data_IF_016231502863
#
_entry.id   IF_016231502863
#
_cell.length_a   1.000
_cell.length_b   1.000
_cell.length_c   1.000
_cell.angle_alpha   90.00
_cell.angle_beta   90.00
_cell.angle_gamma   90.00
#
_symmetry.space_group_name_H-M   'P 1'
#
loop_
_entity.id
_entity.type
_entity.pdbx_description
1 polymer ?
#
# COMPACT_ATOMS: atom_id res chain seq x y z
N UNK A 1 43.31 14.59 65.94
CA UNK A 1 43.09 16.06 66.10
C UNK A 1 42.75 16.40 65.29
N UNK A 2 41.90 16.88 64.47
CA UNK A 2 41.01 17.36 63.14
C UNK A 2 41.23 19.46 63.19
N UNK A 3 41.92 20.13 62.48
CA UNK A 3 41.92 21.36 61.81
C UNK A 3 40.82 21.56 61.76
N UNK A 4 39.60 22.64 62.17
CA UNK A 4 38.70 22.94 61.50
C UNK A 4 39.26 24.17 60.97
N UNK A 5 38.74 24.26 59.24
CA UNK A 5 39.27 25.99 58.80
C UNK A 5 38.00 26.58 58.85
N UNK A 6 37.42 27.72 59.00
CA UNK A 6 36.20 28.18 58.48
C UNK A 6 37.03 29.24 57.23
N UNK A 7 36.64 29.28 56.30
CA UNK A 7 36.46 29.94 55.25
C UNK A 7 35.23 30.72 55.08
N UNK A 8 35.60 32.21 55.27
CA UNK A 8 34.72 33.19 55.35
C UNK A 8 34.42 33.32 54.11
N UNK A 9 33.50 33.12 52.96
CA UNK A 9 33.59 33.23 51.59
C UNK A 9 32.76 34.01 51.55
N UNK A 10 32.89 35.95 51.28
CA UNK A 10 32.20 37.47 51.44
C UNK A 10 31.07 37.24 50.07
N UNK A 11 30.15 37.70 50.71
CA UNK A 11 28.92 37.98 49.71
C UNK A 11 29.32 38.79 49.44
N UNK A 12 29.56 38.87 47.78
CA UNK A 12 29.93 39.80 46.72
C UNK A 12 28.45 39.29 46.19
N UNK A 13 27.31 40.11 46.54
CA UNK A 13 25.69 40.52 45.98
C UNK A 13 26.52 40.88 44.86
N UNK A 14 26.77 40.49 43.97
CA UNK A 14 26.85 41.19 41.97
C UNK A 14 25.05 41.07 41.67
N UNK A 15 25.07 42.28 41.98
CA UNK A 15 23.67 42.74 40.82
C UNK A 15 24.27 42.66 39.45
N UNK A 16 23.75 41.12 39.16
CA UNK A 16 23.32 41.11 37.95
C UNK A 16 22.27 41.96 37.56
N UNK A 17 22.65 43.46 37.21
CA UNK A 17 21.35 44.04 36.04
C UNK A 17 20.98 42.86 35.37
N UNK A 18 19.80 42.56 35.22
CA UNK A 18 19.14 41.87 34.43
C UNK A 18 19.00 42.79 33.29
N UNK A 19 19.63 42.61 31.96
CA UNK A 19 18.99 43.69 31.07
C UNK A 19 18.44 42.21 30.15
N UNK A 20 17.22 43.05 30.26
CA UNK A 20 16.05 42.45 29.65
C UNK A 20 17.06 41.47 28.16
N UNK A 21 17.23 39.99 27.74
CA UNK A 21 17.56 39.66 26.69
C UNK A 21 16.95 40.51 25.46
N UNK A 22 18.23 40.80 24.24
CA UNK A 22 16.93 41.63 23.32
C UNK A 22 15.98 40.79 22.82
N UNK A 23 14.44 40.89 22.55
CA UNK A 23 13.52 40.08 22.65
C UNK A 23 13.97 39.63 20.74
N UNK A 24 14.00 38.38 20.87
CA UNK A 24 14.39 37.86 19.56
C UNK A 24 13.76 37.57 18.38
N UNK A 25 13.92 38.70 17.79
CA UNK A 25 13.44 38.59 16.33
C UNK A 25 12.76 37.60 15.65
N UNK A 26 11.32 37.50 15.94
CA UNK A 26 10.65 36.20 15.29
C UNK A 26 10.26 36.47 13.53
N UNK A 27 10.77 35.72 13.03
CA UNK A 27 10.51 35.63 11.40
C UNK A 27 8.96 35.14 11.63
N UNK A 28 7.99 35.56 10.41
CA UNK A 28 6.33 35.47 10.64
C UNK A 28 6.55 34.83 8.58
N UNK A 29 5.73 33.96 8.39
CA UNK A 29 5.64 33.56 6.83
C UNK A 29 4.78 34.61 6.49
N UNK A 30 4.85 35.73 5.69
CA UNK A 30 4.17 36.46 5.13
C UNK A 30 3.23 35.70 3.91
N UNK A 31 4.10 35.57 2.76
CA UNK A 31 3.92 34.48 1.65
C UNK A 31 4.97 33.45 1.19
N UNK A 32 4.28 32.11 0.67
CA UNK A 32 4.78 31.27 0.72
C UNK A 32 4.80 31.93 -1.66
N UNK A 33 5.58 31.89 -1.82
CA UNK A 33 6.49 32.17 -3.38
C UNK A 33 7.13 30.84 -4.12
N UNK A 34 6.62 30.49 -5.33
CA UNK A 34 6.77 29.10 -6.13
C UNK A 34 7.84 29.50 -6.99
N UNK A 35 9.32 29.19 -7.49
CA UNK A 35 9.91 29.19 -8.38
C UNK A 35 10.14 28.38 -9.23
N UNK A 36 10.12 28.29 -10.44
CA UNK A 36 10.71 26.75 -11.00
C UNK A 36 9.76 26.06 -12.17
N UNK A 37 9.98 25.02 -12.65
CA UNK A 37 9.13 24.16 -13.62
C UNK A 37 8.36 23.11 -12.81
N UNK A 38 7.06 23.54 -12.01
CA UNK A 38 6.53 22.85 -11.39
C UNK A 38 5.00 22.80 -11.80
N UNK A 39 4.23 21.77 -11.49
CA UNK A 39 2.16 22.11 -12.02
C UNK A 39 1.78 21.79 -10.36
N UNK A 40 2.36 22.28 -9.15
CA UNK A 40 2.02 21.90 -8.02
C UNK A 40 1.51 22.98 -8.06
N UNK A 41 0.53 23.43 -7.33
CA UNK A 41 -0.51 24.42 -6.87
C UNK A 41 0.19 25.03 -5.64
N UNK A 42 0.23 26.10 -4.92
CA UNK A 42 1.14 26.57 -4.06
C UNK A 42 0.69 26.57 -2.84
N UNK A 43 -0.96 26.23 -2.91
CA UNK A 43 -1.71 25.61 -1.72
C UNK A 43 -1.36 24.53 -1.43
N UNK A 44 -1.01 23.26 -2.59
CA UNK A 44 -0.60 22.25 -2.03
C UNK A 44 0.81 22.17 -1.35
N UNK A 45 1.63 23.26 -1.91
CA UNK A 45 2.97 23.23 -1.33
C UNK A 45 3.05 23.76 0.11
N UNK A 46 2.11 24.69 0.80
CA UNK A 46 1.91 25.08 2.10
C UNK A 46 1.60 24.45 2.86
N UNK A 47 0.79 23.29 2.04
CA UNK A 47 0.04 22.12 3.21
C UNK A 47 1.21 20.91 3.15
N UNK A 48 1.71 20.85 2.82
CA UNK A 48 2.60 19.94 2.62
C UNK A 48 3.73 20.44 3.12
N UNK A 49 3.99 21.70 3.32
CA UNK A 49 5.26 22.40 4.19
C UNK A 49 4.66 22.23 5.68
N UNK A 50 3.31 21.70 6.11
CA UNK A 50 2.44 22.78 7.43
C UNK A 50 3.11 24.25 7.17
N UNK A 51 3.48 24.92 6.25
CA UNK A 51 3.44 26.43 6.96
C UNK A 51 2.11 27.10 5.81
N UNK A 52 2.08 28.18 6.66
CA UNK A 52 1.02 28.89 6.22
C UNK A 52 1.33 30.79 6.86
N UNK A 53 0.63 31.70 6.21
CA UNK A 53 0.68 32.67 5.97
C UNK A 53 0.64 33.35 7.58
N UNK A 54 1.56 33.77 8.87
CA UNK A 54 1.17 34.16 9.80
C UNK A 54 1.84 32.77 10.94
N UNK A 55 2.55 31.75 10.46
CA UNK A 55 2.94 30.87 11.16
C UNK A 55 5.04 31.42 10.92
N UNK A 56 5.42 31.32 12.66
CA UNK A 56 6.73 31.40 12.92
C UNK A 56 7.68 30.81 12.05
N UNK A 57 8.73 31.44 12.01
CA UNK A 57 9.47 30.01 10.61
C UNK A 57 11.00 30.63 11.64
N UNK A 58 11.81 29.62 11.35
CA UNK A 58 13.33 29.57 11.57
C UNK A 58 13.69 28.32 10.65
N UNK A 59 15.15 28.38 10.66
CA UNK A 59 16.16 27.72 9.79
C UNK A 59 15.72 26.09 10.00
N UNK A 60 15.34 25.51 11.51
CA UNK A 60 15.17 24.02 11.72
C UNK A 60 13.22 23.69 10.68
N UNK A 61 12.66 25.22 11.16
CA UNK A 61 11.53 24.85 10.39
C UNK A 61 10.93 24.30 9.00
N UNK A 62 12.09 25.48 8.42
CA UNK A 62 12.64 25.13 6.98
C UNK A 62 13.12 23.98 6.42
N UNK A 63 14.03 24.23 7.16
CA UNK A 63 14.72 22.28 6.57
C UNK A 63 13.91 21.16 6.75
N UNK A 64 12.63 21.51 7.96
CA UNK A 64 12.14 20.38 8.20
C UNK A 64 10.77 20.29 7.05
N UNK A 65 10.30 21.25 6.66
CA UNK A 65 9.39 21.57 5.27
C UNK A 65 9.70 21.19 4.05
N UNK A 66 11.24 21.72 3.51
CA UNK A 66 12.07 21.18 2.61
C UNK A 66 12.04 19.83 2.86
N UNK A 67 12.08 19.04 3.49
CA UNK A 67 12.38 17.56 4.15
C UNK A 67 10.94 16.65 3.34
N UNK A 68 10.31 17.24 4.10
CA UNK A 68 8.54 16.80 4.16
C UNK A 68 8.22 16.93 2.23
N UNK A 69 8.74 17.95 1.70
CA UNK A 69 8.30 18.44 0.19
C UNK A 69 9.58 17.26 -0.96
N UNK A 70 10.60 16.71 -0.26
CA UNK A 70 11.69 15.75 -0.75
C UNK A 70 10.62 14.40 -0.45
N UNK A 71 10.31 14.12 0.51
CA UNK A 71 9.32 12.73 1.16
C UNK A 71 7.96 12.85 0.30
N UNK A 72 7.12 14.11 -0.37
CA UNK A 72 5.99 13.99 -1.16
C UNK A 72 6.53 13.02 -2.34
N UNK A 73 7.39 13.21 -2.91
CA UNK A 73 8.09 12.65 -4.02
C UNK A 73 7.67 13.80 -5.45
N UNK A 74 6.93 14.92 -5.16
CA UNK A 74 6.35 15.43 -6.40
C UNK A 74 7.73 15.84 -6.96
N UNK A 75 8.53 16.08 -6.69
CA UNK A 75 9.82 17.09 -7.04
C UNK A 75 10.92 16.37 -7.34
N UNK A 76 11.71 16.38 -8.73
CA UNK A 76 12.90 15.79 -8.91
C UNK A 76 13.84 16.77 -8.07
N UNK A 77 13.55 17.79 -7.92
CA UNK A 77 14.37 19.05 -6.92
C UNK A 77 13.61 20.11 -6.09
N UNK A 78 14.11 20.17 -4.90
CA UNK A 78 13.23 21.30 -4.07
C UNK A 78 14.26 21.94 -3.31
N UNK A 79 14.31 23.54 -3.31
CA UNK A 79 15.06 23.68 -2.09
C UNK A 79 13.89 24.94 -1.52
N UNK A 80 13.98 25.03 -0.17
CA UNK A 80 13.02 26.02 0.84
C UNK A 80 13.94 26.99 1.68
N UNK A 81 13.78 28.19 1.53
CA UNK A 81 14.45 29.42 1.42
C UNK A 81 13.78 30.86 2.04
N UNK A 82 14.19 31.86 2.73
CA UNK A 82 13.62 32.60 3.07
C UNK A 82 14.10 34.49 2.08
N UNK A 83 13.17 34.75 1.93
CA UNK A 83 13.78 35.90 1.33
C UNK A 83 12.59 36.90 2.37
N UNK A 84 14.17 38.34 2.48
CA UNK A 84 13.22 39.76 3.27
C UNK A 84 12.91 40.26 2.32
N UNK A 85 11.81 41.18 2.43
CA UNK A 85 10.80 41.89 1.52
C UNK A 85 11.93 43.04 1.39
N UNK A 86 11.98 43.61 0.48
CA UNK A 86 12.62 44.76 0.30
C UNK A 86 11.77 46.09 0.20
N UNK A 87 10.39 45.83 0.45
CA UNK A 87 9.66 47.26 0.32
C UNK A 87 9.09 46.86 2.04
N UNK A 88 9.65 48.23 1.91
CA UNK A 88 9.69 49.20 3.61
C UNK A 88 8.66 49.39 4.23
N UNK A 89 7.34 49.05 3.05
CA UNK A 89 5.70 49.35 3.98
C UNK A 89 5.47 48.42 3.96
N UNK A 90 5.39 46.95 3.46
CA UNK A 90 5.85 45.58 3.88
C UNK A 90 6.35 45.75 5.25
N UNK A 91 7.67 46.03 5.49
CA UNK A 91 8.01 46.00 6.68
C UNK A 91 7.44 46.68 8.05
N UNK A 92 6.75 47.42 7.32
CA UNK A 92 6.17 48.58 8.77
C UNK A 92 4.81 48.14 8.96
N UNK A 93 3.48 47.76 8.05
CA UNK A 93 2.99 46.48 8.36
C UNK A 93 2.61 45.79 9.36
N UNK A 94 3.75 44.62 9.58
CA UNK A 94 3.42 43.78 10.66
C UNK A 94 4.39 44.46 12.13
N UNK A 95 4.70 45.80 12.08
CA UNK A 95 5.70 46.24 13.43
C UNK A 95 4.91 45.60 14.62
N UNK A 96 4.89 45.18 15.31
CA UNK A 96 4.71 44.91 16.70
C UNK A 96 6.44 44.50 16.60
N UNK A 97 7.00 45.39 17.76
CA UNK A 97 8.30 45.70 17.63
C UNK A 97 9.49 44.46 17.78
N UNK A 98 8.72 43.38 17.80
CA UNK A 98 9.84 42.03 17.52
C UNK A 98 9.61 40.69 15.76
N UNK A 99 8.89 41.08 15.50
CA UNK A 99 7.93 40.39 14.12
C UNK A 99 8.63 41.37 13.00
N UNK A 100 8.81 39.91 11.91
CA UNK A 100 9.81 40.25 10.90
C UNK A 100 8.79 39.14 9.67
N UNK A 101 8.01 40.02 8.31
CA UNK A 101 7.68 38.94 7.76
C UNK A 101 8.67 38.90 6.54
N UNK A 102 8.68 37.48 6.18
CA UNK A 102 9.21 37.15 5.44
C UNK A 102 8.45 35.83 4.35
N UNK A 103 9.15 36.35 3.17
CA UNK A 103 8.26 35.13 1.68
C UNK A 103 9.66 34.28 1.87
N UNK A 104 8.50 33.21 2.02
CA UNK A 104 8.75 31.50 1.99
C UNK A 104 9.43 31.12 0.07
N UNK A 105 10.15 30.90 -0.31
CA UNK A 105 11.01 31.02 -1.31
C UNK A 105 10.83 29.36 -1.39
N UNK A 106 9.77 28.77 -2.56
CA UNK A 106 9.68 27.06 -2.89
C UNK A 106 10.68 27.10 -4.46
N UNK A 107 11.79 26.98 -4.26
CA UNK A 107 12.34 26.37 -5.58
C UNK A 107 12.30 25.06 -5.98
N UNK A 108 11.62 24.77 -7.37
CA UNK A 108 11.19 23.24 -7.29
C UNK A 108 11.11 23.25 -8.78
N UNK A 109 11.32 21.90 -8.83
CA UNK A 109 11.33 21.38 -10.19
C UNK A 109 10.05 19.92 -10.02
N UNK A 110 9.24 19.89 -10.78
CA UNK A 110 8.80 18.84 -10.94
C UNK A 110 8.71 17.52 -11.29
N UNK A 111 8.54 16.39 -10.86
CA UNK A 111 8.73 15.35 -11.41
C UNK A 111 7.63 14.60 -12.66
N UNK A 112 7.90 13.96 -13.86
CA UNK A 112 6.88 13.83 -14.44
C UNK A 112 6.12 12.73 -13.59
N UNK A 113 4.61 13.00 -13.99
CA UNK A 113 3.83 13.17 -12.71
C UNK A 113 2.77 11.70 -13.43
N UNK A 114 2.85 11.58 -14.37
CA UNK A 114 1.81 10.16 -15.21
C UNK A 114 2.72 9.28 -15.57
N UNK A 115 2.40 7.65 -16.24
CA UNK A 115 2.73 7.19 -16.80
C UNK A 115 1.88 6.03 -17.10
N UNK A 116 2.22 5.04 -18.44
CA UNK A 116 1.48 4.01 -19.17
C UNK A 116 2.33 2.86 -18.96
N UNK A 117 2.26 2.01 -18.61
CA UNK A 117 2.87 0.52 -18.59
C UNK A 117 2.09 -0.33 -19.08
N UNK A 118 2.57 -1.41 -20.08
CA UNK A 118 2.05 -2.63 -20.34
C UNK A 118 2.21 -3.28 -19.31
N UNK A 119 0.96 -4.71 -19.14
CA UNK A 119 1.10 -5.60 -17.79
C UNK A 119 1.08 -6.62 -18.21
N UNK A 120 1.31 -7.59 -18.23
CA UNK A 120 1.53 -9.28 -18.89
C UNK A 120 1.99 -9.76 -17.96
N UNK A 121 1.35 -11.26 -17.60
CA UNK A 121 1.87 -12.27 -16.93
C UNK A 121 1.89 -13.51 -17.58
N UNK A 122 2.46 -14.45 -17.70
CA UNK A 122 2.31 -16.07 -17.58
C UNK A 122 2.98 -17.05 -17.39
N UNK A 123 2.71 -18.45 -16.74
CA UNK A 123 2.96 -19.33 -16.13
C UNK A 123 1.74 -19.81 -15.35
N UNK A 124 1.94 -20.78 -14.61
CA UNK A 124 1.07 -21.20 -13.80
C UNK A 124 -0.35 -21.37 -14.08
N UNK A 125 -0.16 -22.44 -15.35
CA UNK A 125 -1.45 -22.24 -16.06
C UNK A 125 -2.12 -21.02 -16.70
N UNK A 126 -1.86 -20.24 -16.20
CA UNK A 126 -2.59 -19.15 -16.68
C UNK A 126 -2.17 -17.88 -17.40
N UNK A 127 -2.34 -17.02 -18.26
CA UNK A 127 -1.80 -15.67 -18.88
C UNK A 127 -3.10 -14.51 -19.21
N UNK A 128 -2.65 -13.55 -18.74
CA UNK A 128 -2.98 -12.68 -18.87
C UNK A 128 -2.45 -11.15 -19.77
N UNK A 129 -2.36 -10.23 -19.91
CA UNK A 129 -1.80 -8.91 -20.57
C UNK A 129 -2.60 -7.86 -20.13
N UNK A 130 -2.18 -6.53 -20.39
CA UNK A 130 -3.16 -5.11 -20.24
C UNK A 130 -2.39 -4.18 -20.14
N UNK A 131 -2.91 -2.95 -19.49
CA UNK A 131 -2.04 -1.54 -19.20
C UNK A 131 -2.76 -1.42 -18.08
N UNK A 132 -1.60 -0.23 -17.44
CA UNK A 132 -1.99 0.62 -16.15
C UNK A 132 -1.26 1.92 -16.77
N UNK A 133 -2.43 2.93 -16.82
CA UNK A 133 -2.34 4.46 -16.67
C UNK A 133 -2.13 4.82 -15.09
N UNK A 134 -1.46 5.51 -15.23
CA UNK A 134 -1.24 5.95 -13.59
C UNK A 134 -0.75 7.58 -13.42
N UNK A 135 -1.11 8.52 -12.95
CA UNK A 135 -1.21 10.26 -12.75
C UNK A 135 -0.62 10.49 -11.33
N UNK A 136 0.23 10.77 -10.46
CA UNK A 136 0.41 10.82 -8.92
C UNK A 136 0.34 12.48 -8.64
N UNK A 137 -0.01 13.28 -9.40
CA UNK A 137 -0.41 14.83 -9.41
C UNK A 137 -1.35 15.44 -10.45
N UNK A 138 -2.40 14.75 -10.22
CA UNK A 138 -3.27 15.08 -11.11
C UNK A 138 -3.65 16.50 -11.02
N UNK A 139 -4.03 17.30 -12.44
CA UNK A 139 -4.03 18.29 -12.30
C UNK A 139 -3.62 19.53 -11.37
N UNK A 140 -2.09 19.34 -10.83
CA UNK A 140 -1.56 19.90 -10.09
C UNK A 140 -2.04 19.85 -8.50
N UNK A 141 -2.44 18.69 -8.15
CA UNK A 141 -3.35 18.98 -6.51
C UNK A 141 -2.85 17.89 -5.69
N UNK A 142 -1.74 16.81 -6.34
CA UNK A 142 -1.43 15.63 -5.52
C UNK A 142 -2.20 14.79 -5.35
N UNK A 143 -2.96 14.28 -6.17
CA UNK A 143 -4.15 13.46 -6.31
C UNK A 143 -3.79 12.76 -7.36
N UNK A 144 -4.09 11.60 -6.68
CA UNK A 144 -3.58 10.30 -7.81
C UNK A 144 -4.57 9.89 -8.74
N UNK A 145 -4.70 9.54 -9.76
CA UNK A 145 -5.33 8.52 -10.66
C UNK A 145 -5.00 7.24 -10.82
N UNK A 146 -5.06 6.50 -10.77
CA UNK A 146 -4.67 5.02 -11.35
C UNK A 146 -6.12 4.37 -12.06
N UNK A 147 -6.08 4.35 -13.56
CA UNK A 147 -6.80 3.25 -13.68
C UNK A 147 -5.76 1.93 -15.03
N UNK A 148 -6.46 0.74 -14.62
CA UNK A 148 -5.87 -0.35 -15.15
C UNK A 148 -7.11 -1.50 -15.71
N UNK A 149 -6.70 -1.91 -17.14
CA UNK A 149 -7.30 -2.82 -17.84
C UNK A 149 -5.99 -4.05 -18.00
N UNK A 150 -7.26 -5.38 -17.90
CA UNK A 150 -6.52 -6.32 -18.24
C UNK A 150 -6.96 -7.56 -18.77
N UNK A 151 -7.19 -8.22 -19.91
CA UNK A 151 -7.61 -9.33 -20.46
C UNK A 151 -6.56 -10.74 -20.34
N UNK A 152 -7.29 -11.36 -19.47
CA UNK A 152 -6.55 -13.10 -19.55
C UNK A 152 -7.49 -14.13 -19.43
N UNK A 153 -6.98 -15.30 -19.30
CA UNK A 153 -7.69 -16.53 -19.49
C UNK A 153 -8.52 -17.05 -18.17
N UNK A 154 -8.19 -16.84 -16.99
CA UNK A 154 -8.85 -16.82 -16.02
C UNK A 154 -9.60 -15.30 -15.36
N UNK A 155 -9.08 -14.50 -15.49
CA UNK A 155 -9.59 -13.15 -15.20
C UNK A 155 -9.23 -12.35 -16.07
N UNK A 156 -10.53 -11.26 -16.32
CA UNK A 156 -10.28 -9.83 -16.98
C UNK A 156 -10.71 -9.20 -16.09
N UNK A 157 -10.47 -7.66 -16.10
CA UNK A 157 -10.66 -6.73 -15.32
C UNK A 157 -9.97 -5.32 -15.87
N UNK A 158 -11.39 -4.26 -15.25
CA UNK A 158 -10.80 -2.83 -15.62
C UNK A 158 -11.67 -1.88 -14.14
N UNK A 159 -10.61 -1.44 -13.75
CA UNK A 159 -10.11 -0.72 -13.18
C UNK A 159 -10.06 1.06 -13.05
N UNK A 160 -10.76 1.84 -12.05
CA UNK A 160 -10.27 3.48 -12.11
C UNK A 160 -10.78 3.43 -10.50
N UNK A 161 -9.10 4.12 -10.05
CA UNK A 161 -9.01 4.40 -8.90
C UNK A 161 -8.61 6.00 -8.30
N UNK A 162 -9.05 7.11 -8.02
CA UNK A 162 -8.63 8.40 -7.31
C UNK A 162 -8.49 8.16 -5.98
N UNK A 163 -7.83 8.81 -5.44
CA UNK A 163 -7.01 8.94 -4.35
C UNK A 163 -6.62 10.39 -3.84
N UNK A 164 -7.25 11.45 -3.42
CA UNK A 164 -6.68 12.47 -2.63
C UNK A 164 -5.98 12.06 -1.33
N UNK A 165 -4.32 12.18 -1.34
CA UNK A 165 -3.41 11.73 -0.09
C UNK A 165 -3.69 13.09 1.30
N UNK A 166 -3.96 14.38 0.85
CA UNK A 166 -3.90 15.30 1.65
C UNK A 166 -5.13 15.93 1.29
N UNK A 167 -6.40 16.29 2.09
CA UNK A 167 -7.43 16.95 1.97
C UNK A 167 -6.38 17.96 2.61
N UNK A 168 -6.14 19.45 1.60
CA UNK A 168 -5.72 20.70 2.16
C UNK A 168 -7.06 21.25 3.63
N UNK A 169 -5.66 21.45 4.84
CA UNK A 169 -6.37 21.83 5.50
C UNK A 169 -6.93 21.13 6.68
N UNK A 170 -7.05 19.73 6.62
CA UNK A 170 -7.26 18.56 7.52
C UNK A 170 -6.58 17.89 6.95
N UNK A 171 -6.21 16.93 8.26
CA UNK A 171 -5.53 15.57 8.68
C UNK A 171 -6.23 14.61 7.70
N UNK A 172 -6.88 14.60 6.82
CA UNK A 172 -7.63 13.64 6.07
C UNK A 172 -7.08 13.31 4.47
N UNK A 173 -7.60 11.93 3.99
CA UNK A 173 -7.63 11.52 3.07
C UNK A 173 -8.89 11.00 2.22
N UNK A 174 -9.08 11.36 1.47
CA UNK A 174 -10.20 9.93 0.84
C UNK A 174 -9.86 9.44 -0.50
N UNK A 175 -10.66 7.98 -0.61
CA UNK A 175 -10.22 7.26 -2.19
C UNK A 175 -11.22 6.87 -2.21
N UNK A 176 -11.67 6.27 -3.95
CA UNK A 176 -12.97 6.28 -4.43
C UNK A 176 -12.08 4.98 -5.71
N UNK A 177 -13.14 4.47 -5.36
CA UNK A 177 -12.79 3.33 -6.77
C UNK A 177 -13.60 2.98 -7.35
N UNK A 178 -13.76 1.97 -8.93
CA UNK A 178 -14.79 1.20 -9.30
C UNK A 178 -13.61 0.13 -10.17
N UNK A 179 -14.57 -0.81 -9.96
CA UNK A 179 -14.29 -2.41 -10.38
C UNK A 179 -15.10 -3.07 -11.50
N UNK A 180 -14.93 -3.67 -12.24
CA UNK A 180 -15.63 -4.59 -13.50
C UNK A 180 -14.74 -5.85 -13.34
N UNK A 181 -15.03 -7.24 -13.02
CA UNK A 181 -14.01 -8.14 -12.87
C UNK A 181 -14.93 -9.65 -13.47
N UNK A 182 -14.20 -10.31 -14.91
CA UNK A 182 -14.96 -11.30 -15.01
C UNK A 182 -14.15 -12.26 -14.81
N UNK A 183 -14.14 -13.12 -13.56
CA UNK A 183 -13.34 -14.04 -13.54
C UNK A 183 -14.36 -15.28 -13.74
N UNK A 184 -13.13 -16.67 -14.45
CA UNK A 184 -13.62 -17.89 -13.97
C UNK A 184 -12.53 -18.58 -12.34
N UNK A 185 -13.66 -18.81 -12.07
CA UNK A 185 -13.17 -19.54 -10.04
C UNK A 185 -12.90 -20.96 -10.74
N UNK A 186 -11.41 -21.08 -10.32
CA UNK A 186 -11.53 -22.85 -10.67
C UNK A 186 -11.13 -23.45 -9.51
N UNK A 187 -11.46 -24.88 -9.73
CA UNK A 187 -11.35 -25.63 -8.23
C UNK A 187 -10.58 -26.60 -8.52
N UNK A 188 -9.73 -27.18 -7.81
CA UNK A 188 -8.67 -28.46 -8.06
C UNK A 188 -9.15 -29.14 -7.28
N UNK A 189 -9.15 -30.42 -7.55
CA UNK A 189 -8.93 -32.16 -6.36
C UNK A 189 -7.83 -32.39 -7.11
N UNK A 190 -6.60 -32.86 -5.89
CA UNK A 190 -5.96 -33.88 -6.38
C UNK A 190 -4.92 -33.28 -7.30
N UNK A 191 -4.87 -31.87 -7.56
CA UNK A 191 -3.76 -31.10 -8.11
C UNK A 191 -4.95 -31.12 -9.63
N UNK A 192 -5.95 -31.56 -10.02
CA UNK A 192 -6.65 -31.32 -11.41
C UNK A 192 -7.41 -30.42 -11.32
N UNK A 193 -8.41 -29.73 -12.20
CA UNK A 193 -9.12 -29.40 -12.37
C UNK A 193 -10.53 -29.92 -12.35
N UNK A 194 -11.45 -29.51 -11.63
CA UNK A 194 -12.45 -30.24 -11.58
C UNK A 194 -13.74 -29.16 -11.59
N UNK A 195 -13.48 -28.42 -11.49
CA UNK A 195 -14.88 -27.37 -11.84
C UNK A 195 -14.50 -25.51 -11.81
N UNK A 196 -15.53 -25.38 -12.55
CA UNK A 196 -15.04 -23.90 -13.33
C UNK A 196 -16.02 -23.41 -13.28
N UNK A 197 -16.11 -21.90 -11.99
CA UNK A 197 -17.40 -21.27 -11.82
C UNK A 197 -17.31 -19.59 -12.60
N UNK A 198 -18.07 -19.58 -13.95
CA UNK A 198 -18.01 -18.09 -14.60
C UNK A 198 -18.34 -17.27 -13.36
N UNK A 199 -17.85 -15.88 -13.42
CA UNK A 199 -18.49 -14.91 -11.90
C UNK A 199 -18.41 -13.78 -13.23
N UNK A 200 -19.16 -12.81 -12.55
CA UNK A 200 -18.38 -11.15 -12.91
C UNK A 200 -19.00 -10.23 -11.87
N UNK A 201 -17.91 -9.55 -10.97
CA UNK A 201 -17.92 -8.55 -10.02
C UNK A 201 -18.04 -6.92 -10.97
N UNK A 202 -18.55 -6.18 -10.49
CA UNK A 202 -19.40 -4.64 -10.74
C UNK A 202 -19.40 -4.11 -9.39
N UNK A 203 -18.53 -2.84 -8.77
CA UNK A 203 -18.95 -1.89 -8.28
C UNK A 203 -17.87 -1.19 -8.02
N UNK A 204 -17.99 0.04 -6.53
CA UNK A 204 -16.86 0.67 -6.05
C UNK A 204 -17.19 0.52 -4.87
N UNK A 205 -15.71 1.32 -4.44
CA UNK A 205 -15.48 1.42 -2.87
C UNK A 205 -15.11 3.00 -2.91
N UNK A 206 -15.83 3.44 -1.40
CA UNK A 206 -14.98 5.07 -1.26
C UNK A 206 -14.82 5.25 0.04
N UNK A 207 -13.68 5.76 0.36
CA UNK A 207 -12.90 5.39 2.10
C UNK A 207 -12.64 7.22 2.36
N UNK A 208 -12.92 7.11 3.93
CA UNK A 208 -12.55 8.28 4.03
C UNK A 208 -11.22 8.14 5.03
N UNK A 209 -10.18 8.58 5.39
CA UNK A 209 -8.71 8.23 5.96
C UNK A 209 -8.69 9.20 6.74
N UNK A 210 -8.04 8.93 8.15
CA UNK A 210 -7.67 9.88 9.12
C UNK A 210 -5.91 9.82 8.95
N UNK A 211 -5.34 10.97 9.12
CA UNK A 211 -3.78 10.72 9.12
C UNK A 211 -3.04 11.11 10.70
N UNK A 212 -3.31 9.63 10.95
CA UNK A 212 -3.02 10.21 12.82
C UNK A 212 -1.78 10.43 12.85
N UNK A 213 -0.43 9.91 11.89
CA UNK A 213 0.80 10.43 12.40
C UNK A 213 1.46 10.35 10.75
N UNK A 214 2.74 10.60 10.15
CA UNK A 214 3.48 10.49 9.15
C UNK A 214 3.43 9.06 8.68
N UNK A 215 3.10 8.39 9.48
CA UNK A 215 3.08 6.76 8.70
C UNK A 215 2.16 5.87 9.10
N UNK A 216 1.00 6.91 9.75
CA UNK A 216 -0.17 5.88 10.71
C UNK A 216 -1.32 6.53 10.25
N UNK A 217 -2.13 5.79 9.27
CA UNK A 217 -3.29 6.18 8.77
C UNK A 217 -4.45 5.01 9.33
N UNK A 218 -5.46 5.97 9.48
CA UNK A 218 -6.59 5.12 9.43
C UNK A 218 -8.15 5.39 8.83
N UNK A 219 -8.62 4.50 7.90
CA UNK A 219 -9.63 4.58 7.03
C UNK A 219 -10.97 3.65 7.51
N UNK A 220 -12.26 4.47 7.00
CA UNK A 220 -13.30 3.81 6.79
C UNK A 220 -14.16 4.10 5.68
N UNK A 221 -14.98 3.10 5.21
CA UNK A 221 -15.01 2.78 3.46
C UNK A 221 -16.85 2.26 3.84
N UNK A 222 -17.10 2.60 3.12
CA UNK A 222 -18.01 1.73 2.17
C UNK A 222 -17.54 1.23 0.92
N UNK A 223 -18.85 -0.68 0.37
CA UNK A 223 -18.06 -1.13 -0.74
C UNK A 223 -19.30 -1.10 -1.42
N UNK A 224 -19.88 -1.37 -2.64
CA UNK A 224 -20.98 -1.54 -3.17
C UNK A 224 -20.66 -2.25 -4.23
N UNK A 225 -21.03 -3.69 -4.54
CA UNK A 225 -20.70 -4.42 -5.04
C UNK A 225 -21.91 -5.59 -5.85
N UNK A 226 -21.93 -5.61 -6.90
CA UNK A 226 -22.65 -6.76 -7.41
C UNK A 226 -21.98 -7.85 -7.68
N UNK A 227 -22.35 -8.94 -7.65
CA UNK A 227 -21.65 -10.36 -8.47
C UNK A 227 -22.94 -11.14 -9.01
N UNK A 228 -22.65 -11.62 -9.99
CA UNK A 228 -23.24 -12.42 -11.13
C UNK A 228 -22.52 -13.74 -11.26
N UNK A 229 -22.99 -14.53 -10.69
CA UNK A 229 -22.58 -16.11 -11.00
C UNK A 229 -23.40 -16.64 -12.08
N UNK A 230 -22.79 -17.48 -12.75
CA UNK A 230 -23.37 -18.24 -13.78
C UNK A 230 -23.26 -19.38 -13.91
N UNK A 231 -24.08 -20.44 -14.15
CA UNK A 231 -23.68 -22.22 -14.29
C UNK A 231 -22.25 -22.72 -14.03
N UNK A 232 -21.93 -23.56 -12.99
CA UNK A 232 -20.78 -23.64 -13.29
C UNK A 232 -21.10 -25.13 -14.18
N UNK A 233 -19.27 -25.33 -14.88
CA UNK A 233 -18.91 -25.81 -15.31
C UNK A 233 -18.04 -27.26 -14.91
N UNK A 234 -19.06 -28.32 -14.45
CA UNK A 234 -18.42 -29.63 -13.80
C UNK A 234 -17.36 -30.37 -15.13
N UNK A 235 -16.26 -30.39 -15.02
CA UNK A 235 -15.17 -30.96 -15.63
C UNK A 235 -14.44 -32.53 -15.34
N UNK A 236 -15.93 -32.64 -14.43
CA UNK A 236 -15.69 -34.32 -13.33
C UNK A 236 -16.71 -34.76 -13.62
N UNK A 237 -16.84 -35.91 -13.75
CA UNK A 237 -18.11 -36.97 -13.96
C UNK A 237 -18.53 -37.09 -12.45
N UNK A 238 -19.51 -36.18 -12.14
CA UNK A 238 -19.89 -35.90 -10.80
C UNK A 238 -20.41 -34.42 -10.26
N UNK A 239 -21.97 -34.20 -9.74
CA UNK A 239 -22.05 -33.36 -8.94
C UNK A 239 -21.27 -33.13 -7.89
N UNK A 240 -20.36 -32.08 -8.30
CA UNK A 240 -19.37 -30.99 -6.94
C UNK A 240 -20.35 -30.10 -6.34
N UNK A 241 -20.23 -30.30 -4.98
CA UNK A 241 -21.15 -29.36 -4.33
C UNK A 241 -20.20 -28.02 -4.29
N UNK A 242 -20.74 -26.94 -4.82
CA UNK A 242 -19.97 -25.87 -4.80
C UNK A 242 -19.66 -25.05 -3.19
N UNK A 243 -18.71 -25.01 -2.99
CA UNK A 243 -18.29 -24.87 -1.39
C UNK A 243 -18.60 -22.90 -2.41
N UNK A 244 -18.66 -22.26 -0.88
CA UNK A 244 -19.88 -21.49 -0.74
C UNK A 244 -21.05 -20.88 -1.10
N UNK A 245 -21.71 -19.62 -0.76
CA UNK A 245 -22.61 -19.10 -1.40
C UNK A 245 -22.56 -18.38 -3.01
N UNK A 246 -22.98 -19.51 -3.90
CA UNK A 246 -22.86 -19.36 -5.42
C UNK A 246 -23.99 -18.91 -6.23
N UNK A 247 -25.08 -17.84 -5.24
CA UNK A 247 -25.89 -17.18 -5.84
C UNK A 247 -25.47 -15.38 -5.93
N UNK A 248 -25.89 -15.25 -7.32
CA UNK A 248 -25.84 -13.66 -7.93
C UNK A 248 -26.21 -12.96 -6.75
N UNK A 249 -25.92 -11.85 -6.55
CA UNK A 249 -26.72 -10.87 -5.63
C UNK A 249 -25.54 -9.64 -5.06
N UNK A 250 -25.79 -8.65 -4.42
CA UNK A 250 -25.41 -7.65 -3.81
C UNK A 250 -24.57 -7.95 -2.71
N UNK A 251 -23.36 -7.06 -2.62
CA UNK A 251 -22.83 -7.26 -1.68
C UNK A 251 -22.01 -5.80 -1.19
N UNK A 252 -23.20 -5.37 0.11
CA UNK A 252 -22.53 -3.97 0.78
C UNK A 252 -22.03 -4.29 2.06
N UNK A 253 -20.49 -3.83 1.70
CA UNK A 253 -19.35 -3.32 3.15
C UNK A 253 -19.21 -2.70 3.50
N UNK A 254 -19.05 -2.27 4.60
CA UNK A 254 -18.70 -1.41 5.72
C UNK A 254 -17.28 -1.77 6.05
N UNK A 255 -16.24 -0.71 5.87
CA UNK A 255 -14.52 -0.98 5.83
C UNK A 255 -14.43 -0.50 6.69
N UNK A 256 -13.01 -1.10 7.87
CA UNK A 256 -12.59 0.08 8.82
C UNK A 256 -10.75 -0.85 8.32
N UNK A 257 -10.04 -0.10 8.00
CA UNK A 257 -8.30 -0.21 7.75
C UNK A 257 -7.63 0.45 8.75
N UNK A 258 -6.88 -0.08 8.98
CA UNK A 258 -5.73 0.54 9.43
C UNK A 258 -4.21 -0.10 8.96
N UNK A 259 -3.53 1.08 8.82
CA UNK A 259 -1.88 1.09 8.19
C UNK A 259 -1.17 1.90 8.74
N UNK A 260 0.11 1.09 9.33
CA UNK A 260 1.62 1.55 9.34
C UNK A 260 2.44 1.89 8.44
N UNK A 261 3.19 2.49 8.00
CA UNK A 261 3.88 2.33 6.84
C UNK A 261 5.12 3.14 7.30
N UNK A 262 6.34 2.64 7.59
CA UNK A 262 7.59 3.11 7.85
C UNK A 262 8.44 3.03 6.27
N UNK A 263 7.94 2.66 5.11
CA UNK A 263 8.86 1.94 4.05
C UNK A 263 9.18 3.10 3.13
N UNK A 264 10.70 2.79 2.90
CA UNK A 264 11.21 3.99 2.09
C UNK A 264 11.85 3.01 1.04
N UNK A 265 11.42 3.87 -0.35
CA UNK A 265 12.52 3.28 -1.62
C UNK A 265 13.52 3.76 -1.69
N UNK A 266 14.52 2.90 -1.81
CA UNK A 266 15.93 3.12 -2.42
C UNK A 266 16.12 2.22 -3.91
N UNK A 267 16.77 2.93 -5.02
CA UNK A 267 17.09 2.44 -5.80
C UNK A 267 15.80 1.18 -6.64
N UNK A 268 14.50 1.45 -6.09
CA UNK A 268 13.26 1.41 -6.66
C UNK A 268 12.88 -0.40 -5.57
N UNK A 269 13.63 -0.82 -4.79
CA UNK A 269 13.53 -1.52 -3.28
C UNK A 269 13.26 -0.92 -2.26
N UNK A 270 12.27 -1.68 -1.75
CA UNK A 270 11.68 -1.54 -0.24
C UNK A 270 12.74 -1.37 0.92
N UNK A 271 12.74 -0.84 1.75
CA UNK A 271 13.38 -0.98 3.51
C UNK A 271 12.27 -0.53 4.51
N UNK A 272 11.92 -0.92 5.18
CA UNK A 272 11.07 -0.41 6.29
C UNK A 272 10.27 -1.50 6.95
N UNK A 273 9.41 -1.21 7.46
CA UNK A 273 7.84 -1.80 7.84
C UNK A 273 6.75 -1.58 7.18
N UNK A 274 5.84 -2.61 6.73
CA UNK A 274 4.54 -2.22 6.55
C UNK A 274 3.68 -2.89 7.54
N UNK A 275 2.55 -2.45 8.29
CA UNK A 275 1.56 -3.12 8.73
C UNK A 275 0.01 -2.96 8.22
N UNK A 276 -0.88 -4.17 7.80
CA UNK A 276 -1.43 -3.52 7.40
C UNK A 276 -2.55 -4.46 8.30
N UNK A 277 -3.89 -3.87 8.36
CA UNK A 277 -4.83 -4.60 8.92
C UNK A 277 -6.38 -3.85 8.62
N UNK A 278 -7.10 -4.70 8.11
CA UNK A 278 -8.57 -4.81 7.49
C UNK A 278 -9.48 -5.21 8.05
N UNK A 279 -10.74 -4.91 8.24
CA UNK A 279 -11.79 -5.62 9.21
C UNK A 279 -13.06 -5.41 7.78
N UNK A 280 -14.15 -6.02 7.26
CA UNK A 280 -14.68 -6.09 6.19
C UNK A 280 -16.26 -6.52 6.87
N UNK A 281 -16.99 -6.02 6.79
CA UNK A 281 -18.38 -6.60 7.37
C UNK A 281 -19.37 -6.47 6.11
N UNK A 282 -19.85 -7.56 6.08
CA UNK A 282 -21.32 -7.82 4.90
C UNK A 282 -22.43 -7.93 5.64
N UNK A 283 -23.75 -7.11 5.83
CA UNK A 283 -25.06 -7.38 6.72
C UNK A 283 -26.44 -7.55 5.74
N UNK A 284 -27.16 -8.18 6.04
CA UNK A 284 -28.30 -7.74 5.07
C UNK A 284 -29.17 -6.70 5.17
N UNK A 285 -28.80 -6.75 6.46
CA UNK A 285 -29.53 -5.72 7.59
C UNK A 285 -29.06 -3.94 6.49
N UNK A 286 -28.20 -4.07 5.32
CA UNK A 286 -27.76 -2.86 4.76
C UNK A 286 -27.41 -3.09 3.54
N UNK A 287 -28.83 -3.77 2.83
CA UNK A 287 -28.91 -4.06 1.52
C UNK A 287 -28.26 -5.31 1.22
N UNK A 288 -26.86 -5.76 1.49
CA UNK A 288 -26.55 -7.28 0.84
C UNK A 288 -27.30 -8.27 1.09
N UNK A 289 -27.25 -8.97 0.34
CA UNK A 289 -27.65 -10.50 -0.09
C UNK A 289 -26.48 -11.47 0.53
N UNK A 290 -25.72 -10.91 1.27
CA UNK A 290 -24.93 -11.82 1.93
C UNK A 290 -24.61 -11.12 3.25
N UNK A 291 -24.24 -12.35 4.51
CA UNK A 291 -23.49 -11.77 5.94
C UNK A 291 -22.47 -12.42 5.67
N UNK A 292 -21.33 -12.08 6.19
CA UNK A 292 -19.77 -12.46 6.59
C UNK A 292 -19.15 -11.35 6.83
N UNK A 293 -17.91 -11.63 8.00
CA UNK A 293 -16.85 -10.69 7.96
C UNK A 293 -15.47 -11.05 7.52
N UNK A 294 -14.98 -10.36 7.21
CA UNK A 294 -13.42 -10.64 6.48
C UNK A 294 -12.74 -9.65 7.35
N UNK A 295 -11.57 -10.71 7.84
CA UNK A 295 -10.56 -9.67 8.32
C UNK A 295 -9.20 -10.01 7.88
N UNK A 296 -8.48 -9.22 8.20
CA UNK A 296 -7.48 -9.12 6.82
C UNK A 296 -6.13 -9.05 7.68
N UNK A 297 -4.83 -9.40 8.35
CA UNK A 297 -3.89 -8.72 8.27
C UNK A 297 -2.78 -8.59 7.38
N UNK A 298 -1.46 -7.86 7.64
CA UNK A 298 -0.73 -8.39 6.86
C UNK A 298 0.91 -7.58 7.01
N UNK A 299 2.11 -8.10 7.62
CA UNK A 299 3.43 -7.55 7.79
C UNK A 299 4.22 -7.63 6.92
N UNK A 300 4.85 -6.89 6.38
CA UNK A 300 6.01 -7.03 5.44
C UNK A 300 7.26 -6.19 6.02
N UNK A 301 8.16 -6.66 6.01
CA UNK A 301 9.52 -6.33 6.52
C UNK A 301 10.53 -6.54 5.69
N UNK A 302 11.05 -5.13 5.36
CA UNK A 302 11.91 -5.34 3.88
C UNK A 302 13.59 -4.76 4.80
N UNK A 303 14.45 -5.49 4.48
CA UNK A 303 15.82 -5.46 5.17
C UNK A 303 16.32 -4.92 3.65
N UNK A 304 18.11 -3.92 4.37
CA UNK A 304 19.16 -3.75 3.11
C UNK A 304 20.24 -4.24 4.08
N UNK A 305 21.18 -5.04 3.07
CA UNK A 305 22.71 -5.35 3.50
C UNK A 305 23.44 -5.59 2.76
N UNK A 306 24.40 -4.63 2.65
CA UNK A 306 25.27 -4.51 1.59
C UNK A 306 24.67 -4.37 0.17
N UNK A 307 24.69 -5.31 -0.75
CA UNK A 307 23.92 -5.70 -1.85
C UNK A 307 22.35 -6.51 -1.91
N UNK A 308 22.18 -6.61 -0.87
CA UNK A 308 21.12 -7.79 -0.85
C UNK A 308 19.97 -6.94 0.15
N UNK A 309 18.55 -7.02 -0.76
CA UNK A 309 17.05 -6.92 -0.13
C UNK A 309 16.82 -7.89 0.36
N UNK A 310 16.52 -8.21 1.71
CA UNK A 310 15.13 -9.59 1.77
C UNK A 310 14.34 -8.71 2.36
N UNK A 311 13.70 -9.71 2.49
CA UNK A 311 11.96 -9.54 1.95
C UNK A 311 11.20 -10.16 3.08
N UNK A 312 10.40 -10.13 4.27
CA UNK A 312 9.46 -11.20 4.37
C UNK A 312 7.97 -10.94 4.82
N UNK A 313 7.00 -11.46 4.18
CA UNK A 313 5.71 -10.64 3.95
C UNK A 313 4.66 -12.36 4.77
N UNK A 314 4.36 -11.70 5.74
CA UNK A 314 3.52 -12.60 6.50
C UNK A 314 1.67 -12.07 6.07
N UNK A 315 1.03 -13.04 5.98
CA UNK A 315 -0.44 -12.66 5.57
C UNK A 315 -1.19 -13.51 5.97
N UNK A 316 -2.64 -12.62 6.94
CA UNK A 316 -3.24 -13.84 8.25
C UNK A 316 -4.49 -13.38 7.04
N UNK A 317 -5.28 -13.40 6.15
CA UNK A 317 -6.95 -13.38 6.15
C UNK A 317 -7.77 -14.44 6.62
N UNK A 318 -9.21 -14.19 6.98
CA UNK A 318 -9.97 -15.04 8.00
C UNK A 318 -11.41 -14.94 7.19
N UNK A 319 -12.22 -15.36 6.40
CA UNK A 319 -13.29 -15.28 6.03
C UNK A 319 -14.47 -15.85 7.07
N UNK A 320 -15.36 -15.15 7.79
CA UNK A 320 -16.37 -15.81 8.54
C UNK A 320 -17.75 -15.62 8.10
N UNK A 321 -18.17 -16.54 8.00
CA UNK A 321 -19.94 -16.35 7.41
C UNK A 321 -20.90 -15.61 9.05
N UNK A 322 -21.40 -15.21 9.16
CA UNK A 322 -22.09 -15.03 10.30
C UNK A 322 -23.56 -15.33 9.76
N UNK A 323 -24.07 -16.01 9.05
CA UNK A 323 -25.72 -16.17 8.96
C UNK A 323 -25.42 -17.47 7.88
N UNK A 324 -26.63 -18.25 7.63
CA UNK A 324 -27.13 -19.07 6.63
C UNK A 324 -26.74 -19.05 4.99
N UNK A 325 -26.39 -17.10 4.89
CA UNK A 325 -26.12 -16.82 3.76
C UNK A 325 -24.86 -16.29 3.79
N UNK A 326 -24.07 -16.86 4.22
CA UNK A 326 -22.53 -17.05 4.31
C UNK A 326 -21.75 -16.69 3.43
N UNK A 327 -20.54 -16.44 3.04
CA UNK A 327 -19.63 -16.02 1.85
C UNK A 327 -20.00 -16.11 0.61
N UNK A 328 -19.83 -15.27 -0.42
CA UNK A 328 -20.28 -15.05 -2.02
C UNK A 328 -18.63 -15.92 -2.14
N UNK A 329 -19.01 -16.92 -3.16
CA UNK A 329 -17.82 -17.56 -4.15
C UNK A 329 -16.86 -16.42 -4.24
N UNK A 330 -17.05 -15.26 -4.95
CA UNK A 330 -16.32 -14.49 -5.21
C UNK A 330 -15.50 -14.09 -4.14
N UNK A 331 -15.62 -13.60 -3.17
CA UNK A 331 -14.37 -13.29 -1.67
C UNK A 331 -14.20 -14.73 -1.14
N UNK A 332 -14.00 -16.00 -1.76
CA UNK A 332 -13.41 -17.12 -1.82
C UNK A 332 -11.98 -16.64 -1.36
N UNK A 333 -11.28 -17.58 -0.39
CA UNK A 333 -9.76 -17.39 -0.03
C UNK A 333 -8.91 -17.91 -0.87
N UNK A 334 -8.33 -17.95 -2.13
CA UNK A 334 -7.41 -18.77 -2.83
C UNK A 334 -5.99 -18.54 -3.04
N UNK A 335 -5.42 -19.56 -3.46
CA UNK A 335 -3.47 -19.13 -3.46
C UNK A 335 -3.11 -20.44 -4.21
N UNK A 336 -1.95 -19.80 -4.87
CA UNK A 336 -1.06 -20.23 -5.64
C UNK A 336 -0.71 -19.26 -6.85
N UNK A 337 0.45 -19.73 -7.49
CA UNK A 337 1.02 -18.46 -8.79
C UNK A 337 1.81 -17.82 -8.20
N UNK A 338 1.33 -16.57 -8.61
CA UNK A 338 2.64 -15.82 -7.79
C UNK A 338 2.84 -15.63 -6.39
N UNK A 339 1.46 -15.92 -5.55
CA UNK A 339 1.57 -15.84 -4.68
C UNK A 339 2.19 -17.39 -3.50
N UNK A 340 1.96 -17.93 -4.42
CA UNK A 340 2.61 -19.30 -3.58
C UNK A 340 3.51 -20.24 -4.83
N UNK A 341 4.72 -19.36 -5.51
CA UNK A 341 5.13 -20.05 -6.68
C UNK A 341 5.39 -21.39 -6.34
N UNK A 342 5.31 -21.99 -8.03
CA UNK A 342 5.45 -23.50 -7.81
C UNK A 342 4.24 -23.90 -8.02
N UNK A 343 3.41 -23.43 -8.05
CA UNK A 343 1.77 -23.94 -8.09
C UNK A 343 1.06 -23.20 -9.27
N UNK A 344 -0.20 -24.05 -9.37
CA UNK A 344 -0.98 -23.26 -10.25
C UNK A 344 -1.53 -22.54 -9.84
N UNK A 345 -2.36 -21.43 -10.75
CA UNK A 345 -2.77 -20.36 -10.78
C UNK A 345 -4.18 -20.95 -9.44
N UNK A 346 -4.31 -20.20 -8.43
CA UNK A 346 -5.46 -20.64 -7.62
C UNK A 346 -5.84 -22.07 -7.02
N UNK A 347 -4.45 -22.76 -7.09
CA UNK A 347 -5.02 -24.50 -7.17
C UNK A 347 -5.20 -24.54 -5.79
N UNK A 348 -5.48 -23.64 -4.82
CA UNK A 348 -5.60 -24.33 -3.01
C UNK A 348 -6.51 -22.69 -2.62
N UNK A 349 -8.01 -23.23 -2.28
CA UNK A 349 -9.11 -22.68 -1.39
C UNK A 349 -9.41 -23.11 -0.03
N UNK A 350 -10.23 -21.90 0.50
CA UNK A 350 -10.23 -21.63 1.98
C UNK A 350 -11.15 -21.12 1.92
N UNK A 351 -11.23 -21.03 3.97
CA UNK A 351 -11.87 -19.70 4.51
C UNK A 351 -10.56 -18.99 5.39
N UNK A 352 -9.91 -20.00 5.37
CA UNK A 352 -9.07 -18.51 6.60
C UNK A 352 -7.84 -19.38 5.62
N UNK A 353 -7.20 -18.04 5.42
CA UNK A 353 -5.39 -18.19 5.17
C UNK A 353 -3.98 -17.94 5.59
N UNK A 354 -3.19 -18.76 5.92
CA UNK A 354 -2.11 -18.36 6.47
C UNK A 354 -1.27 -18.27 5.42
N UNK A 355 0.17 -17.21 4.96
CA UNK A 355 1.26 -17.28 4.44
C UNK A 355 1.97 -16.57 4.75
N UNK A 356 2.97 -17.01 4.02
CA UNK A 356 4.73 -16.52 4.54
C UNK A 356 5.34 -16.77 3.08
N UNK A 357 6.31 -15.53 2.94
CA UNK A 357 6.58 -15.37 1.72
C UNK A 357 8.05 -14.33 2.02
N UNK A 358 9.41 -15.48 2.16
CA UNK A 358 10.61 -14.58 2.61
C UNK A 358 11.20 -14.99 1.13
N UNK A 359 12.07 -13.55 0.32
CA UNK A 359 12.94 -13.83 -0.60
C UNK A 359 13.83 -12.61 0.10
N UNK A 360 14.92 -12.82 -0.95
CA UNK A 360 16.29 -12.37 -1.09
C UNK A 360 16.71 -11.99 -2.65
N UNK A 361 17.28 -10.23 -2.45
CA UNK A 361 17.17 -10.08 -3.90
C UNK A 361 18.60 -9.19 -3.80
N UNK A 362 19.41 -9.57 -4.85
CA UNK A 362 20.96 -8.80 -4.98
C UNK A 362 20.67 -8.39 -6.12
N UNK A 363 21.46 -6.92 -6.18
CA UNK A 363 21.28 -6.39 -6.88
C UNK A 363 22.65 -6.62 -7.42
N UNK A 364 22.92 -7.43 -9.07
CA UNK A 364 24.07 -7.83 -9.89
C UNK A 364 24.61 -6.51 -10.70
N UNK A 365 23.63 -5.95 -11.45
CA UNK A 365 24.22 -4.64 -12.12
C UNK A 365 23.56 -3.72 -12.20
N UNK A 366 24.01 -2.75 -12.49
CA UNK A 366 23.16 -1.40 -12.68
C UNK A 366 23.92 -0.71 -14.09
N UNK A 367 22.30 -0.58 -14.47
CA UNK A 367 22.26 -0.48 -15.97
C UNK A 367 21.67 1.09 -16.30
N UNK A 368 22.69 1.89 -17.61
CA UNK A 368 22.37 2.76 -17.66
C UNK A 368 21.80 3.29 -19.41
N UNK A 369 20.98 3.23 -20.19
CA UNK A 369 20.29 3.54 -21.58
C UNK A 369 21.68 4.42 -22.23
N UNK A 370 22.05 3.93 -22.76
CA UNK A 370 22.94 4.95 -24.12
C UNK A 370 22.09 6.52 -23.99
N UNK A 371 21.41 6.28 -24.85
CA UNK A 371 20.47 7.58 -25.49
C UNK A 371 19.56 7.99 -23.92
N UNK A 372 19.00 7.65 -23.36
CA UNK A 372 18.06 8.18 -22.29
C UNK A 372 18.81 8.53 -20.96
N UNK A 373 18.01 8.74 -20.22
CA UNK A 373 18.48 8.84 -18.52
C UNK A 373 17.72 7.73 -17.83
N UNK A 374 17.18 6.84 -18.52
CA UNK A 374 16.50 5.29 -17.67
C UNK A 374 17.69 5.03 -17.15
N UNK A 375 17.86 4.44 -15.88
CA UNK A 375 18.16 3.78 -15.25
C UNK A 375 17.68 2.29 -15.15
N UNK A 376 18.04 1.10 -14.52
CA UNK A 376 17.66 0.18 -14.28
C UNK A 376 18.80 -0.71 -13.65
N UNK A 377 18.13 -1.32 -12.72
CA UNK A 377 18.62 -2.35 -11.56
C UNK A 377 18.25 -3.80 -12.48
N UNK A 378 19.25 -4.84 -12.30
CA UNK A 378 19.08 -6.26 -12.70
C UNK A 378 19.63 -6.86 -11.19
N UNK A 379 18.36 -7.33 -10.89
CA UNK A 379 18.53 -8.52 -9.45
C UNK A 379 18.59 -10.01 -9.64
N UNK A 380 19.37 -10.51 -9.18
CA UNK A 380 18.76 -12.41 -8.90
C UNK A 380 17.95 -12.09 -7.43
N UNK A 381 16.89 -12.97 -7.43
CA UNK A 381 16.30 -13.60 -6.01
C UNK A 381 16.07 -15.30 -5.77
N UNK A 382 16.77 -14.94 -4.56
CA UNK A 382 16.20 -16.61 -4.00
C UNK A 382 14.83 -16.35 -3.22
N UNK A 383 13.76 -17.51 -3.07
CA UNK A 383 12.84 -17.38 -2.17
C UNK A 383 11.94 -18.67 -1.68
N UNK A 384 11.32 -18.54 -0.76
CA UNK A 384 10.79 -19.50 0.12
C UNK A 384 9.72 -18.87 0.29
N UNK A 385 8.49 -19.87 -0.57
CA UNK A 385 7.15 -19.57 0.17
C UNK A 385 5.98 -20.49 1.30
N UNK A 386 5.63 -20.22 1.92
CA UNK A 386 4.72 -20.80 2.29
C UNK A 386 3.37 -20.62 2.82
N UNK A 387 2.28 -21.84 2.72
CA UNK A 387 0.79 -21.13 2.71
C UNK A 387 0.02 -22.46 3.56
N UNK A 388 -0.95 -22.25 4.03
CA UNK A 388 -1.56 -23.19 4.34
C UNK A 388 -3.40 -22.33 4.25
N UNK A 389 -4.32 -23.41 3.83
CA UNK A 389 -5.54 -22.80 4.00
C UNK A 389 -6.51 -24.23 4.29
N UNK A 390 -7.38 -23.01 5.49
CA UNK A 390 -7.95 -23.79 6.27
C UNK A 390 -9.91 -23.77 5.56
N UNK A 391 -10.44 -24.90 5.71
CA UNK A 391 -11.30 -24.94 5.34
C UNK A 391 -12.58 -25.32 6.91
N UNK A 392 -12.83 -24.33 7.42
CA UNK A 392 -13.65 -24.38 8.85
C UNK A 392 -15.62 -24.72 8.48
N UNK A 393 -16.00 -24.08 7.00
CA UNK A 393 -16.74 -23.82 7.11
C UNK A 393 -17.46 -24.96 6.03
N UNK A 394 -16.94 -25.72 5.43
CA UNK A 394 -17.06 -27.03 4.39
C UNK A 394 -18.42 -26.21 3.91
N UNK A 395 -18.42 -25.91 2.32
CA UNK A 395 -20.28 -25.88 1.83
C UNK A 395 -20.55 -24.11 2.39
N UNK A 396 -19.73 -22.88 3.33
CA UNK A 396 -19.94 -21.99 3.60
C UNK A 396 -21.31 -21.21 3.77
N UNK A 397 -22.22 -22.10 4.38
CA UNK A 397 -23.99 -21.73 4.45
C UNK A 397 -24.13 -21.74 5.46
N UNK A 398 -23.26 -22.91 6.53
CA UNK A 398 -23.42 -23.46 7.83
C UNK A 398 -22.94 -22.47 8.61
N UNK A 399 -23.74 -21.60 9.34
CA UNK A 399 -23.40 -21.50 10.75
C UNK A 399 -23.23 -22.55 11.67
N UNK A 400 -22.26 -22.66 12.61
CA UNK A 400 -22.35 -23.97 13.58
C UNK A 400 -23.38 -23.24 14.71
N UNK A 401 -24.35 -24.41 15.15
CA UNK A 401 -24.84 -23.83 16.33
C UNK A 401 -24.16 -23.16 16.98
N UNK A 402 -24.91 -22.16 17.65
CA UNK A 402 -24.30 -21.47 19.07
C UNK A 402 -23.57 -21.97 19.96
N UNK A 403 -24.22 -23.63 20.49
CA UNK A 403 -23.71 -23.93 21.25
C UNK A 403 -22.41 -24.82 20.67
N UNK A 404 -21.88 -24.74 19.26
CA UNK A 404 -20.62 -25.79 19.14
C UNK A 404 -19.68 -24.76 19.09
N UNK A 405 -18.73 -24.90 19.82
CA UNK A 405 -17.52 -24.52 19.69
C UNK A 405 -17.01 -24.81 18.21
N UNK A 406 -16.34 -24.35 17.30
CA UNK A 406 -15.99 -24.64 16.45
C UNK A 406 -14.93 -26.03 16.66
N UNK A 407 -14.78 -27.17 15.91
CA UNK A 407 -14.41 -28.06 15.21
C UNK A 407 -12.52 -27.61 16.11
N UNK A 408 -11.82 -27.84 17.40
CA UNK A 408 -10.38 -27.66 16.84
C UNK A 408 -9.93 -28.08 15.47
N UNK A 409 -9.29 -26.54 14.92
CA UNK A 409 -8.48 -26.79 13.85
C UNK A 409 -7.61 -27.36 14.00
N UNK A 410 -7.55 -28.63 13.56
CA UNK A 410 -6.53 -29.69 13.02
C UNK A 410 -6.07 -29.56 11.74
N UNK A 411 -5.31 -28.40 11.66
CA UNK A 411 -4.03 -28.26 10.93
C UNK A 411 -3.52 -29.64 10.88
N UNK A 412 -3.27 -30.48 10.55
CA UNK A 412 -2.08 -31.64 10.00
C UNK A 412 -1.10 -30.83 9.47
N UNK A 413 -0.51 -30.79 9.75
CA UNK A 413 1.27 -29.86 8.93
C UNK A 413 1.08 -30.43 7.42
N UNK A 414 0.33 -31.67 6.95
CA UNK A 414 -0.31 -32.24 5.98
C UNK A 414 -0.65 -31.24 5.03
N UNK A 415 -1.71 -30.07 5.41
CA UNK A 415 -2.16 -29.05 4.83
C UNK A 415 -1.17 -27.83 4.39
N UNK A 416 -0.15 -27.93 4.85
CA UNK A 416 0.76 -26.85 4.69
C UNK A 416 1.84 -26.67 3.17
N UNK A 417 0.99 -25.58 2.43
CA UNK A 417 1.96 -26.21 1.07
C UNK A 417 3.07 -25.55 0.98
N UNK A 418 4.43 -25.26 0.71
CA UNK A 418 5.62 -24.96 0.47
C UNK A 418 6.11 -25.03 -0.56
N UNK A 419 7.34 -24.23 -1.23
CA UNK A 419 7.87 -24.11 -2.28
C UNK A 419 9.33 -23.21 -2.01
N UNK A 420 10.29 -23.26 -2.72
CA UNK A 420 11.20 -22.47 -2.96
C UNK A 420 11.76 -22.27 -4.40
N UNK A 421 12.83 -21.50 -4.76
CA UNK A 421 13.12 -21.15 -5.99
C UNK A 421 14.11 -19.84 -6.46
N UNK A 422 14.31 -19.69 -7.21
CA UNK A 422 14.91 -18.21 -7.98
C UNK A 422 14.44 -17.52 -8.98
N UNK A 423 14.82 -16.27 -9.56
CA UNK A 423 14.19 -15.26 -10.02
C UNK A 423 15.43 -14.56 -10.64
N UNK A 424 14.59 -13.75 -11.63
CA UNK A 424 15.56 -12.50 -12.16
C UNK A 424 14.47 -11.61 -12.37
N UNK A 425 15.10 -10.32 -11.80
CA UNK A 425 14.17 -9.36 -11.25
C UNK A 425 14.77 -7.76 -12.85
N UNK A 426 13.94 -7.34 -13.12
CA UNK A 426 14.22 -5.75 -13.69
C UNK A 426 13.46 -4.99 -13.19
N UNK A 427 14.21 -4.03 -12.26
CA UNK A 427 13.82 -2.67 -11.52
C UNK A 427 14.48 -1.62 -12.12
N UNK A 428 12.86 -0.55 -12.50
CA UNK A 428 13.29 0.51 -12.64
C UNK A 428 13.36 1.56 -11.30
N UNK A 429 14.01 2.33 -11.27
CA UNK A 429 14.37 3.19 -9.84
C UNK A 429 14.05 4.07 -9.98
N UNK A 430 12.72 4.63 -9.22
CA UNK A 430 11.44 5.51 -9.36
C UNK A 430 10.62 4.55 -9.08
N UNK A 431 10.30 3.34 -9.88
CA UNK A 431 9.32 2.86 -9.71
C UNK A 431 8.91 1.26 -8.63
N UNK A 432 8.46 1.52 -7.53
CA UNK A 432 8.86 0.38 -6.66
C UNK A 432 8.52 -1.28 -7.10
N UNK A 433 7.86 -1.37 -8.12
CA UNK A 433 7.32 -2.27 -9.01
C UNK A 433 8.55 -2.81 -9.76
N UNK A 434 9.05 -4.04 -9.65
CA UNK A 434 9.93 -4.55 -10.88
C UNK A 434 9.31 -4.54 -12.63
N UNK A 435 10.10 -3.84 -13.21
CA UNK A 435 9.32 -3.50 -14.86
C UNK A 435 9.23 -5.12 -15.20
N UNK A 436 10.31 -6.00 -14.79
CA UNK A 436 10.04 -7.79 -15.63
C UNK A 436 10.27 -8.40 -14.18
N UNK A 437 9.52 -9.57 -13.72
CA UNK A 437 9.89 -10.72 -13.09
C UNK A 437 9.57 -12.30 -13.52
N UNK A 438 10.84 -12.33 -13.50
CA UNK A 438 10.87 -13.85 -14.08
C UNK A 438 11.29 -15.21 -12.63
N UNK A 439 10.65 -15.91 -12.09
CA UNK A 439 10.79 -16.40 -11.46
C UNK A 439 10.44 -18.19 -11.91
N UNK A 440 11.13 -18.75 -11.22
CA UNK A 440 11.53 -20.77 -11.29
C UNK A 440 10.80 -21.21 -9.95
N UNK A 441 10.18 -21.58 -9.56
CA UNK A 441 9.79 -22.22 -7.96
C UNK A 441 9.14 -23.56 -8.07
N UNK A 442 9.55 -24.57 -7.50
CA UNK A 442 9.49 -26.21 -7.19
C UNK A 442 8.46 -26.27 -5.92
N UNK A 443 7.22 -26.90 -6.19
CA UNK A 443 6.05 -26.66 -5.41
C UNK A 443 6.41 -28.07 -4.71
N UNK A 444 6.16 -28.49 -3.40
CA UNK A 444 7.31 -29.15 -2.50
C UNK A 444 6.20 -31.01 -2.83
N UNK A 445 4.98 -30.38 -2.40
CA UNK A 445 3.75 -31.09 -2.39
C UNK A 445 3.77 -31.61 -3.49
N UNK A 446 3.75 -31.16 -4.72
CA UNK A 446 3.20 -31.23 -5.88
C UNK A 446 4.75 -32.23 -7.27
N UNK A 447 5.76 -32.02 -6.37
CA UNK A 447 7.06 -32.33 -6.51
C UNK A 447 7.10 -31.92 -8.44
N UNK A 448 6.87 -30.50 -8.89
CA UNK A 448 7.02 -29.86 -9.95
C UNK A 448 7.43 -28.64 -10.24
N UNK A 449 7.75 -28.18 -11.00
CA UNK A 449 8.52 -26.85 -11.32
C UNK A 449 7.16 -26.09 -12.06
N UNK A 450 7.23 -24.49 -11.65
CA UNK A 450 6.37 -23.63 -12.15
C UNK A 450 7.24 -22.70 -12.83
N UNK A 451 6.75 -22.34 -13.81
CA UNK A 451 7.68 -20.29 -13.90
C UNK A 451 6.93 -19.46 -14.21
N UNK A 452 6.76 -18.63 -13.55
CA UNK A 452 5.97 -17.29 -13.53
C UNK A 452 6.83 -16.06 -14.20
N UNK A 453 6.45 -15.65 -15.30
CA UNK A 453 6.66 -14.45 -15.93
C UNK A 453 5.74 -13.35 -15.94
N UNK A 454 6.12 -12.17 -15.19
CA UNK A 454 5.37 -11.04 -15.25
C UNK A 454 6.19 -9.78 -15.56
N UNK A 455 5.26 -8.76 -16.42
CA UNK A 455 5.47 -7.53 -16.95
C UNK A 455 5.21 -6.29 -15.89
N UNK A 456 5.77 -5.21 -15.13
CA UNK A 456 5.51 -4.13 -14.39
C UNK A 456 3.57 -4.98 -13.35
N UNK A 457 4.48 -5.98 -12.72
CA UNK A 457 3.91 -5.82 -11.46
C UNK A 457 2.06 -7.12 -12.07
N UNK A 458 2.31 -7.59 -13.16
CA UNK A 458 0.77 -8.48 -13.94
C UNK A 458 0.54 -9.43 -12.66
N UNK A 459 -0.60 -8.88 -11.53
CA UNK A 459 -0.78 -9.78 -10.76
C UNK A 459 -0.93 -8.73 -9.11
N UNK A 460 -1.12 -7.07 -9.32
CA UNK A 460 -1.37 -6.74 -8.02
C UNK A 460 -2.78 -6.63 -7.73
N UNK A 461 -3.78 -7.01 -8.41
CA UNK A 461 -4.51 -6.74 -7.66
C UNK A 461 -5.52 -7.80 -7.60
#
# INVERSE_FOLDING_TARGET
MPRVQFRLAGLIAICVATWPAPAEARLVVDRVVVRGATDVTTRVLAARMHLYSGDPVDFAILGAAEQRLIESDLFSSVRVFIDLPTDEAVRRMYLDENTYPVAVIVEAVGKHSWFVFPTASFGSGDWAGGVVYANQNLIGRDVQLISAGQIGQSRSYAFVGYRDPLVVGAPLTYSMSALYRREQIRLFENHGMVLQVPTIVAGGDCQIGWVLSPHTRAFLGLSARYQTVNPAEDLASGAIPLPYNSRSGRIFLLQFQFQYDDTRAQEGLRQGILLFLKNEVSDRYWASDFDYSKFETRVELYGHYWWNYPSLILKMVLNYPTSDHGVPVTEMLRIGGSALRGYLANEFHGDTLFSAQAEDQAVLLRLRLPWTQVRFNVAAAIFVDAATLLDRHPGGTTVPPPDTLPPPVRSKLDDIHASFGGGVRLILPGVVIPALKIDVGYGIDVRDVAVTVSIAGGGIM
#
